data_IF_501241137919
#
_entry.id   IF_501241137919
#
_cell.length_a   1.000
_cell.length_b   1.000
_cell.length_c   1.000
_cell.angle_alpha   90.00
_cell.angle_beta   90.00
_cell.angle_gamma   90.00
#
_symmetry.space_group_name_H-M   'P 1'
#
loop_
_entity.id
_entity.type
_entity.pdbx_description
1 polymer ?
#
# COMPACT_ATOMS: atom_id res chain seq x y z
N UNK A 1 22.70 -21.75 6.63
CA UNK A 1 23.73 -21.25 5.23
C UNK A 1 23.26 -19.97 4.93
N UNK A 2 21.91 -19.26 4.61
CA UNK A 2 21.57 -18.47 4.10
C UNK A 2 21.89 -16.88 4.97
N UNK A 3 21.95 -17.29 6.19
CA UNK A 3 22.50 -16.38 7.45
C UNK A 3 23.33 -15.62 7.21
N UNK A 4 24.33 -17.02 7.31
CA UNK A 4 26.14 -16.94 7.12
C UNK A 4 26.28 -16.11 5.56
N UNK A 5 25.82 -16.58 4.88
CA UNK A 5 26.05 -16.02 3.23
C UNK A 5 25.94 -14.51 3.10
N UNK A 6 24.76 -14.14 3.95
CA UNK A 6 24.34 -12.54 3.77
C UNK A 6 24.76 -11.72 4.59
N UNK A 7 25.34 -12.33 5.93
CA UNK A 7 25.53 -11.76 7.34
C UNK A 7 24.10 -11.12 7.87
N UNK A 8 22.97 -11.75 7.33
CA UNK A 8 22.04 -11.33 8.41
C UNK A 8 21.43 -12.66 9.62
N UNK A 9 20.12 -12.10 10.46
CA UNK A 9 19.25 -13.19 10.84
C UNK A 9 18.25 -13.06 10.72
N UNK A 10 17.38 -14.42 10.22
CA UNK A 10 16.23 -14.54 9.40
C UNK A 10 15.45 -14.81 11.07
N UNK A 11 14.14 -14.17 11.27
CA UNK A 11 13.14 -14.25 11.57
C UNK A 11 11.84 -15.19 11.04
N UNK A 12 11.92 -16.40 11.16
CA UNK A 12 10.99 -17.27 10.17
C UNK A 12 9.30 -17.39 11.30
N UNK A 13 8.28 -17.10 11.48
CA UNK A 13 7.07 -17.09 11.76
C UNK A 13 6.33 -17.93 11.17
N UNK A 14 5.36 -18.52 11.60
CA UNK A 14 4.25 -19.18 11.10
C UNK A 14 2.78 -18.57 11.03
N UNK A 15 2.02 -18.23 10.17
CA UNK A 15 0.76 -17.96 10.35
C UNK A 15 0.05 -18.87 9.38
N UNK A 16 -1.26 -19.25 10.29
CA UNK A 16 -2.26 -19.81 9.45
C UNK A 16 -3.82 -19.01 9.63
N UNK A 17 -4.55 -19.24 8.21
CA UNK A 17 -5.64 -18.44 8.29
C UNK A 17 -6.88 -18.71 9.33
N UNK A 18 -7.11 -17.81 9.54
CA UNK A 18 -8.42 -17.95 10.57
C UNK A 18 -9.67 -18.28 10.88
N UNK A 19 -9.66 -19.35 10.83
CA UNK A 19 -11.05 -20.15 11.14
C UNK A 19 -12.26 -19.22 10.82
N UNK A 20 -12.65 -18.13 11.79
CA UNK A 20 -13.53 -17.22 11.27
C UNK A 20 -13.41 -16.75 9.63
N UNK A 21 -12.65 -16.65 9.13
CA UNK A 21 -12.63 -16.63 7.57
C UNK A 21 -12.85 -18.11 6.47
N UNK A 22 -13.73 -18.91 7.37
CA UNK A 22 -13.70 -19.79 6.88
C UNK A 22 -14.90 -20.18 6.19
N UNK A 23 -15.22 -20.72 4.89
CA UNK A 23 -16.31 -20.80 3.92
C UNK A 23 -17.49 -21.61 4.17
N UNK A 24 -18.21 -21.45 3.74
CA UNK A 24 -19.41 -22.71 3.42
C UNK A 24 -19.39 -23.44 2.44
N UNK A 25 -19.24 -24.57 2.59
CA UNK A 25 -19.12 -25.58 1.50
C UNK A 25 -20.49 -25.49 0.23
N UNK A 26 -20.07 -25.56 -0.72
CA UNK A 26 -21.75 -25.65 -1.43
C UNK A 26 -21.23 -26.67 -2.88
N UNK A 27 -22.48 -27.43 -2.84
CA UNK A 27 -22.46 -27.73 -4.64
C UNK A 27 -23.15 -26.73 -5.71
N UNK A 28 -22.81 -27.87 -6.97
CA UNK A 28 -22.61 -26.94 -7.88
C UNK A 28 -24.40 -26.68 -8.00
N UNK A 29 -25.27 -26.89 -7.11
CA UNK A 29 -26.88 -26.16 -7.09
C UNK A 29 -26.89 -25.34 -6.35
N UNK A 30 -25.70 -24.58 -5.11
CA UNK A 30 -25.27 -23.65 -4.12
C UNK A 30 -26.15 -24.50 -3.04
N UNK A 31 -26.17 -25.41 -2.88
CA UNK A 31 -26.48 -26.27 -1.53
C UNK A 31 -25.64 -26.29 -0.51
N UNK A 32 -25.38 -26.48 0.62
CA UNK A 32 -24.43 -26.69 1.26
C UNK A 32 -24.69 -27.97 1.55
N UNK A 33 -23.31 -28.24 1.69
CA UNK A 33 -22.41 -29.76 1.96
C UNK A 33 -22.80 -29.84 3.51
N UNK A 34 -23.22 -30.86 4.08
CA UNK A 34 -23.51 -31.38 5.31
C UNK A 34 -22.64 -32.74 5.48
N UNK A 35 -21.71 -32.88 7.35
CA UNK A 35 -21.34 -33.60 7.43
C UNK A 35 -22.15 -34.87 7.39
N UNK A 36 -21.35 -35.76 7.96
CA UNK A 36 -22.02 -36.75 8.49
C UNK A 36 -23.02 -36.87 9.95
N UNK A 37 -22.58 -35.85 10.34
CA UNK A 37 -23.44 -35.57 11.70
C UNK A 37 -24.01 -34.28 11.56
N UNK A 38 -24.72 -34.35 10.24
CA UNK A 38 -26.03 -33.33 9.59
C UNK A 38 -25.23 -31.63 10.14
N UNK A 39 -24.21 -31.59 10.37
CA UNK A 39 -23.65 -29.84 10.53
C UNK A 39 -22.78 -29.47 9.35
N UNK A 40 -23.05 -28.44 9.15
CA UNK A 40 -22.47 -27.45 7.79
C UNK A 40 -20.86 -27.83 7.95
N UNK A 41 -20.78 -27.96 6.63
CA UNK A 41 -18.99 -28.06 6.09
C UNK A 41 -18.41 -26.87 5.94
N UNK A 42 -17.62 -26.16 6.70
CA UNK A 42 -16.96 -25.79 6.47
C UNK A 42 -15.25 -25.53 5.83
N UNK A 43 -14.38 -24.60 5.07
CA UNK A 43 -13.43 -24.94 4.30
C UNK A 43 -12.87 -23.83 4.35
N UNK A 44 -11.75 -23.56 4.50
CA UNK A 44 -10.77 -22.42 4.27
C UNK A 44 -11.39 -21.77 2.95
N UNK A 45 -10.95 -20.46 3.68
CA UNK A 45 -11.55 -19.42 2.09
C UNK A 45 -10.06 -19.33 1.44
N UNK A 46 -10.00 -18.85 -0.16
CA UNK A 46 -9.12 -18.42 -1.02
C UNK A 46 -7.86 -17.39 -0.60
N UNK A 47 -7.11 -17.18 -0.91
CA UNK A 47 -5.96 -16.76 -0.62
C UNK A 47 -6.06 -14.96 -0.48
N UNK A 48 -7.31 -14.31 -0.57
CA UNK A 48 -7.58 -13.57 -0.04
C UNK A 48 -7.97 -13.44 1.41
N UNK A 49 -8.63 -14.19 2.41
CA UNK A 49 -8.51 -14.06 3.64
C UNK A 49 -7.38 -13.92 4.30
N UNK A 50 -5.80 -14.25 3.51
CA UNK A 50 -4.91 -13.79 4.08
C UNK A 50 -4.10 -12.56 4.57
N UNK A 51 -5.47 -11.84 3.96
CA UNK A 51 -5.29 -10.27 4.23
C UNK A 51 -5.29 -9.83 5.61
N UNK A 52 -5.96 -10.74 6.44
CA UNK A 52 -6.00 -10.71 8.03
C UNK A 52 -4.93 -10.84 8.89
N UNK A 53 -3.89 -11.78 7.90
CA UNK A 53 -2.27 -11.76 8.49
C UNK A 53 -1.43 -10.88 8.15
N UNK A 54 -1.74 -10.81 6.97
CA UNK A 54 -0.70 -9.51 6.06
C UNK A 54 -1.10 -8.06 7.32
N UNK A 55 -1.94 -7.47 7.84
CA UNK A 55 -2.32 -6.60 8.41
C UNK A 55 -1.90 -6.58 9.53
N UNK A 56 -1.19 -7.68 10.05
CA UNK A 56 -0.67 -7.88 11.59
C UNK A 56 0.86 -7.56 11.01
N UNK A 57 1.35 -7.32 10.24
CA UNK A 57 3.05 -6.88 9.87
C UNK A 57 3.15 -5.54 10.23
N UNK A 58 3.70 -5.15 10.92
CA UNK A 58 4.14 -3.77 11.27
C UNK A 58 5.48 -3.44 10.42
N UNK A 59 6.16 -4.23 9.77
CA UNK A 59 7.32 -4.01 8.63
C UNK A 59 6.95 -2.81 8.03
N UNK A 60 7.88 -1.88 7.67
CA UNK A 60 7.61 -0.87 6.55
C UNK A 60 7.43 -1.38 4.73
N UNK A 61 8.19 -1.86 5.04
CA UNK A 61 8.33 -3.41 3.66
C UNK A 61 8.01 -4.21 3.58
N UNK A 62 7.13 -4.80 2.79
CA UNK A 62 6.41 -6.09 2.83
C UNK A 62 6.94 -6.59 1.02
N UNK A 63 7.72 -7.67 1.27
CA UNK A 63 7.50 -8.56 -0.04
C UNK A 63 6.61 -9.86 0.18
N UNK A 64 5.79 -9.85 -1.21
CA UNK A 64 5.08 -10.53 -1.08
C UNK A 64 4.85 -11.94 -2.15
N UNK A 65 4.96 -13.02 -1.50
CA UNK A 65 5.39 -14.75 -2.55
C UNK A 65 4.70 -15.30 -2.62
N UNK A 66 3.87 -16.03 -3.75
CA UNK A 66 2.76 -16.31 -3.90
C UNK A 66 3.44 -18.31 -3.59
N UNK A 67 3.46 -18.75 -3.35
CA UNK A 67 3.86 -20.68 -3.15
C UNK A 67 3.60 -21.18 -4.50
N UNK A 68 2.61 -21.00 -5.61
CA UNK A 68 1.94 -21.71 -6.55
C UNK A 68 3.13 -21.31 -7.80
N UNK A 69 3.43 -20.02 -7.67
CA UNK A 69 4.94 -19.81 -8.61
C UNK A 69 5.99 -19.64 -8.25
N UNK A 70 6.31 -20.85 -7.12
CA UNK A 70 8.41 -20.99 -7.40
C UNK A 70 8.49 -21.45 -8.62
N UNK A 71 9.62 -20.67 -9.12
CA UNK A 71 10.01 -21.04 -10.23
C UNK A 71 11.10 -22.26 -9.52
N UNK A 72 11.90 -22.94 -10.55
CA UNK A 72 12.63 -24.05 -10.68
C UNK A 72 14.11 -23.41 -10.48
N UNK A 73 14.90 -24.24 -10.01
CA UNK A 73 16.37 -24.05 -9.97
C UNK A 73 17.06 -22.96 -10.76
N UNK A 74 16.96 -23.58 -11.88
CA UNK A 74 17.76 -22.40 -12.68
C UNK A 74 16.93 -21.18 -13.50
N UNK A 75 16.13 -20.75 -12.78
CA UNK A 75 14.99 -19.80 -12.58
C UNK A 75 15.16 -18.72 -11.92
N UNK A 76 16.23 -19.67 -10.90
CA UNK A 76 15.66 -18.58 -9.58
C UNK A 76 17.52 -17.66 -9.53
N UNK A 77 18.59 -17.20 -10.38
CA UNK A 77 18.86 -15.65 -10.33
C UNK A 77 18.18 -14.78 -11.20
N UNK A 78 17.63 -15.04 -12.20
CA UNK A 78 16.79 -14.13 -12.88
C UNK A 78 15.02 -13.75 -11.99
N UNK A 79 14.98 -14.92 -11.27
CA UNK A 79 13.62 -14.38 -10.71
C UNK A 79 14.20 -13.35 -9.21
N UNK A 80 15.05 -13.92 -8.48
CA UNK A 80 15.86 -12.75 -7.94
C UNK A 80 16.26 -11.20 -8.01
N UNK A 81 16.16 -10.89 -9.46
CA UNK A 81 17.10 -10.03 -10.25
C UNK A 81 15.70 -9.30 -10.65
N UNK A 82 14.73 -9.87 -10.55
CA UNK A 82 13.37 -9.11 -10.95
C UNK A 82 12.66 -8.09 -10.15
N UNK A 83 12.49 -9.12 -8.52
CA UNK A 83 12.00 -9.15 -7.56
C UNK A 83 13.05 -8.13 -6.40
N UNK A 84 14.31 -7.90 -6.52
CA UNK A 84 15.00 -6.75 -6.32
C UNK A 84 14.64 -5.24 -7.33
N UNK A 85 14.36 -5.71 -8.83
CA UNK A 85 13.87 -4.39 -9.41
C UNK A 85 12.76 -3.58 -9.06
N UNK A 86 11.88 -4.69 -8.07
CA UNK A 86 10.56 -4.52 -7.81
C UNK A 86 10.60 -4.01 -6.81
N UNK A 87 11.49 -3.93 -5.90
CA UNK A 87 11.89 -3.64 -3.93
C UNK A 87 12.37 -2.84 -4.52
N UNK A 88 13.81 -2.54 -4.96
CA UNK A 88 14.31 -1.28 -4.74
C UNK A 88 13.56 -0.65 -5.88
N UNK A 89 12.20 -0.47 -6.95
CA UNK A 89 11.42 0.75 -7.15
C UNK A 89 10.23 1.17 -6.47
N UNK A 90 9.84 -0.07 -5.84
CA UNK A 90 9.22 0.23 -4.25
C UNK A 90 9.65 1.23 -2.99
N UNK A 91 11.28 0.83 -2.99
CA UNK A 91 11.83 1.71 -2.11
C UNK A 91 12.27 3.45 -2.60
N UNK A 92 12.47 3.69 -3.73
CA UNK A 92 12.18 4.53 -4.38
C UNK A 92 11.23 5.52 -4.89
N UNK A 93 10.02 4.78 -4.96
CA UNK A 93 8.53 5.72 -4.97
C UNK A 93 8.62 5.93 -3.18
N UNK A 94 8.50 4.95 -2.36
CA UNK A 94 8.58 5.35 -1.01
C UNK A 94 9.35 6.20 -0.31
N UNK A 95 10.51 6.78 -0.86
CA UNK A 95 11.12 7.83 -0.32
C UNK A 95 10.66 8.94 -0.73
N UNK A 96 10.51 9.08 -2.28
CA UNK A 96 9.97 10.15 -3.18
C UNK A 96 9.21 10.63 -2.51
N UNK A 97 7.94 9.57 -2.05
CA UNK A 97 6.44 10.20 -1.85
C UNK A 97 6.50 11.08 -0.21
N UNK A 98 7.35 10.50 0.32
CA UNK A 98 7.51 10.77 1.99
C UNK A 98 8.55 11.77 1.58
N UNK A 99 9.75 12.32 0.73
CA UNK A 99 10.45 13.24 0.72
C UNK A 99 9.43 14.60 0.42
N UNK A 100 7.79 14.01 -0.75
CA UNK A 100 6.90 15.38 -0.62
C UNK A 100 6.14 15.49 0.67
N UNK A 101 5.61 14.41 1.15
CA UNK A 101 5.17 14.85 2.59
C UNK A 101 6.08 15.47 3.39
N UNK A 102 7.04 15.29 3.70
CA UNK A 102 7.76 16.44 4.61
C UNK A 102 8.16 17.60 3.81
N UNK A 103 8.50 18.07 2.63
CA UNK A 103 8.54 18.99 2.30
C UNK A 103 7.15 20.37 1.97
N UNK A 104 5.77 19.35 2.09
CA UNK A 104 4.49 19.82 2.29
C UNK A 104 4.28 20.21 3.11
N UNK A 105 4.66 19.16 4.59
CA UNK A 105 4.98 20.17 6.04
C UNK A 105 5.64 20.82 6.65
N UNK A 106 6.48 21.29 5.77
CA UNK A 106 7.63 22.22 6.34
C UNK A 106 6.98 23.64 5.56
N UNK A 107 6.38 23.46 4.35
CA UNK A 107 6.00 24.97 3.67
C UNK A 107 4.09 25.20 4.46
N UNK A 108 3.47 24.03 4.19
CA UNK A 108 2.19 24.41 4.77
C UNK A 108 1.73 24.09 6.17
N UNK A 109 2.77 24.06 7.19
CA UNK A 109 2.63 23.17 8.38
C UNK A 109 1.95 23.68 9.07
N UNK A 110 1.11 23.00 10.44
CA UNK A 110 -0.03 23.05 10.86
C UNK A 110 0.99 23.79 12.28
N UNK A 111 0.29 25.01 12.72
CA UNK A 111 0.37 26.27 13.33
C UNK A 111 0.77 24.78 14.75
N UNK A 112 2.32 25.27 15.33
CA UNK A 112 3.42 24.45 16.61
C UNK A 112 2.07 24.63 17.50
N UNK A 113 1.78 22.88 18.50
CA UNK A 113 0.97 22.50 19.57
C UNK A 113 -0.17 22.39 19.07
N UNK A 114 -0.86 22.08 17.66
CA UNK A 114 -1.83 21.58 16.92
C UNK A 114 -1.83 20.17 16.44
N UNK A 115 -1.79 19.16 17.26
CA UNK A 115 -1.75 17.74 16.51
C UNK A 115 -2.90 17.92 15.57
N UNK A 116 -2.78 16.80 14.46
CA UNK A 116 -3.59 16.47 13.26
C UNK A 116 -5.06 16.12 13.18
N UNK A 117 -5.16 16.58 14.80
CA UNK A 117 -6.68 16.18 14.66
C UNK A 117 -7.82 17.38 15.47
N UNK A 118 -6.78 18.28 15.90
CA UNK A 118 -7.31 19.21 17.02
C UNK A 118 -7.34 21.24 16.59
N UNK A 119 -7.16 21.21 14.96
CA UNK A 119 -6.62 21.97 14.26
C UNK A 119 -7.52 23.04 13.50
N UNK A 120 -8.17 21.80 13.00
CA UNK A 120 -9.22 21.83 11.30
C UNK A 120 -10.52 22.49 12.61
N UNK A 121 -10.75 23.79 12.27
CA UNK A 121 -12.04 24.28 13.35
C UNK A 121 -12.10 25.27 14.08
N UNK A 122 -10.33 25.84 14.83
CA UNK A 122 -10.18 26.41 15.40
C UNK A 122 -10.34 27.82 14.18
N UNK A 123 -10.98 29.02 15.48
CA UNK A 123 -11.89 30.62 14.40
C UNK A 123 -10.53 30.84 13.50
N UNK A 124 -10.08 31.50 12.38
CA UNK A 124 -8.92 31.92 12.02
C UNK A 124 -7.65 30.88 11.42
N UNK A 125 -7.64 29.54 11.77
CA UNK A 125 -7.02 28.83 11.68
C UNK A 125 -7.08 28.49 9.79
N UNK A 126 -8.13 28.64 9.21
CA UNK A 126 -8.78 27.83 7.91
C UNK A 126 -8.07 29.54 6.90
N UNK A 127 -8.25 30.61 7.40
CA UNK A 127 -7.47 31.65 6.33
C UNK A 127 -5.97 31.40 6.56
N UNK A 128 -5.43 31.52 7.96
CA UNK A 128 -3.84 31.21 8.19
C UNK A 128 -3.08 30.40 7.16
N UNK A 129 -4.14 29.00 7.31
CA UNK A 129 -3.52 27.84 6.22
C UNK A 129 -3.64 28.27 4.56
N UNK A 130 -4.67 29.08 4.36
CA UNK A 130 -5.04 29.63 3.25
C UNK A 130 -3.68 29.87 2.59
N UNK A 131 -3.90 31.12 3.62
CA UNK A 131 -2.22 32.38 3.11
C UNK A 131 -0.74 31.20 3.12
N UNK A 132 -0.63 30.58 3.84
CA UNK A 132 0.51 29.78 3.89
C UNK A 132 0.38 28.59 2.60
N UNK A 133 -0.60 28.58 2.03
CA UNK A 133 -0.54 27.48 1.19
C UNK A 133 -0.62 27.57 -0.23
N UNK A 134 -0.99 29.47 -0.08
CA UNK A 134 -0.80 30.45 -1.69
C UNK A 134 0.46 30.60 -1.96
N UNK A 135 1.38 30.74 -0.99
CA UNK A 135 2.71 30.96 -1.36
C UNK A 135 3.14 30.68 -2.87
N UNK A 136 4.11 31.40 -3.60
CA UNK A 136 4.62 30.66 -5.00
C UNK A 136 5.21 29.63 -4.31
N UNK A 137 6.29 28.93 -3.47
CA UNK A 137 7.05 28.40 -3.06
C UNK A 137 5.76 26.95 -2.66
N UNK A 138 4.79 27.42 -2.15
CA UNK A 138 3.55 26.07 -2.03
C UNK A 138 3.14 25.95 -3.42
N UNK A 139 2.57 26.89 -4.29
CA UNK A 139 2.06 26.12 -5.42
C UNK A 139 3.22 25.95 -5.66
N UNK A 140 4.58 26.17 -6.50
CA UNK A 140 5.38 25.26 -7.69
C UNK A 140 5.83 23.94 -6.70
N UNK A 141 5.53 23.81 -5.19
CA UNK A 141 5.36 22.62 -4.89
C UNK A 141 4.37 21.26 -5.53
N UNK A 142 3.57 22.22 -5.19
CA UNK A 142 2.05 21.67 -5.26
C UNK A 142 1.65 21.23 -7.22
N UNK A 143 2.53 22.15 -7.60
CA UNK A 143 2.30 21.48 -9.35
C UNK A 143 3.63 20.56 -9.49
N UNK A 144 4.60 20.32 -8.62
CA UNK A 144 5.66 19.33 -9.13
C UNK A 144 5.17 17.87 -8.92
N UNK A 145 3.82 17.56 -7.14
CA UNK A 145 3.48 17.00 -6.83
C UNK A 145 2.27 16.42 -8.09
N UNK A 146 1.87 16.91 -8.50
CA UNK A 146 0.72 16.79 -9.33
C UNK A 146 1.44 16.19 -10.42
N UNK A 147 2.22 17.01 -10.93
CA UNK A 147 2.93 16.42 -12.55
C UNK A 147 3.78 14.70 -12.15
N UNK A 148 4.30 14.62 -10.60
CA UNK A 148 4.95 13.47 -10.55
C UNK A 148 3.37 12.67 -9.92
N UNK A 149 2.86 12.64 -9.50
CA UNK A 149 1.25 11.87 -9.29
C UNK A 149 0.43 11.51 -10.39
N UNK A 150 0.20 12.22 -11.91
CA UNK A 150 -0.08 12.04 -13.24
C UNK A 150 1.39 11.25 -14.10
N UNK A 151 2.32 11.51 -13.93
CA UNK A 151 3.01 11.08 -14.94
C UNK A 151 4.14 9.55 -14.25
N UNK A 152 4.43 9.68 -13.04
CA UNK A 152 4.93 8.32 -12.40
C UNK A 152 3.98 6.97 -12.03
N UNK A 153 2.55 7.89 -11.42
CA UNK A 153 1.67 7.39 -10.74
C UNK A 153 0.66 6.90 -11.69
N UNK A 154 -0.13 7.58 -11.98
CA UNK A 154 -0.90 7.83 -13.31
C UNK A 154 -2.25 8.55 -12.44
N UNK A 155 -2.02 9.13 -11.41
CA UNK A 155 -3.29 9.92 -10.74
C UNK A 155 -3.55 11.08 -11.52
N UNK A 156 -4.27 11.23 -11.56
CA UNK A 156 -4.91 12.52 -11.87
C UNK A 156 -5.86 13.26 -10.50
N UNK A 157 -5.58 14.36 -10.59
CA UNK A 157 -5.87 15.18 -9.27
C UNK A 157 -7.20 15.98 -9.48
N UNK A 158 -8.11 15.88 -8.94
CA UNK A 158 -9.78 16.87 -9.02
C UNK A 158 -8.97 18.43 -8.73
N UNK A 159 -9.66 19.07 -10.11
CA UNK A 159 -9.25 20.34 -9.03
C UNK A 159 -10.31 20.83 -8.53
N UNK A 160 -9.37 21.97 -7.12
CA UNK A 160 -9.47 22.03 -5.89
C UNK A 160 -9.84 23.65 -6.09
N UNK A 161 -10.90 24.22 -5.01
CA UNK A 161 -11.31 25.57 -4.98
C UNK A 161 -10.48 26.20 -4.17
N UNK A 162 -9.84 25.98 -3.21
CA UNK A 162 -8.65 26.71 -2.73
C UNK A 162 -7.72 25.78 -2.40
N UNK A 163 -6.37 26.85 -2.44
CA UNK A 163 -5.16 25.93 -2.31
C UNK A 163 -4.80 25.35 -1.01
N UNK A 164 -5.52 25.85 0.38
CA UNK A 164 -5.41 24.60 1.34
C UNK A 164 -6.32 23.05 1.21
N UNK A 165 -7.53 23.33 0.18
CA UNK A 165 -8.44 22.20 0.07
C UNK A 165 -6.94 21.26 -1.40
N UNK A 166 -6.65 21.58 -2.11
CA UNK A 166 -5.68 21.49 -2.98
C UNK A 166 -4.18 20.63 -2.10
N UNK A 167 -3.89 21.30 -1.09
CA UNK A 167 -2.89 20.86 -0.13
C UNK A 167 -3.24 19.69 0.77
N UNK A 168 -4.47 19.97 0.84
CA UNK A 168 -5.42 18.47 1.66
C UNK A 168 -5.08 17.20 0.30
N UNK A 169 -5.31 17.30 -0.33
CA UNK A 169 -5.99 16.44 -1.11
C UNK A 169 -4.61 15.69 -1.82
N UNK A 170 -3.31 16.46 -1.96
CA UNK A 170 -2.49 16.10 -2.20
C UNK A 170 -2.03 15.50 -1.26
N UNK A 171 -1.95 15.66 0.05
CA UNK A 171 -1.36 15.04 0.89
C UNK A 171 -2.52 13.92 1.41
N UNK A 172 -3.39 13.52 0.90
CA UNK A 172 -4.31 12.23 0.65
C UNK A 172 -3.60 10.76 -0.23
N UNK A 173 -3.38 12.01 -0.81
CA UNK A 173 -2.83 10.96 -2.37
C UNK A 173 -1.62 10.68 -1.86
N UNK A 174 -0.64 10.75 -1.33
CA UNK A 174 0.84 11.07 -1.21
C UNK A 174 0.71 10.10 0.15
N UNK A 175 0.22 10.41 0.97
CA UNK A 175 -0.07 9.08 2.56
C UNK A 175 -0.55 8.22 2.29
N UNK A 176 -0.56 6.93 1.34
CA UNK A 176 -1.27 6.10 0.87
C UNK A 176 0.15 5.05 0.81
N UNK A 177 -0.47 3.30 1.47
CA UNK A 177 0.51 2.45 1.46
C UNK A 177 0.77 2.61 -0.64
N UNK A 178 1.96 2.45 -0.76
CA UNK A 178 2.42 2.23 -2.08
C UNK A 178 2.60 0.30 -2.25
N UNK A 179 1.99 -0.35 -3.27
CA UNK A 179 2.03 -1.68 -3.87
C UNK A 179 2.58 -1.30 -5.49
N UNK A 180 3.78 -2.19 -5.60
CA UNK A 180 4.63 -2.30 -6.62
C UNK A 180 4.71 -3.69 -7.21
N UNK A 181 3.89 -4.09 -8.49
CA UNK A 181 3.71 -5.89 -8.67
C UNK A 181 4.17 -5.52 -10.17
N UNK A 182 4.54 -7.05 -10.17
CA UNK A 182 5.33 -7.11 -11.41
C UNK A 182 4.35 -7.53 -12.57
N UNK A 183 4.06 -7.16 -13.73
CA UNK A 183 3.00 -7.74 -14.27
C UNK A 183 3.76 -8.95 -15.52
N UNK A 184 2.79 -9.58 -15.93
CA UNK A 184 3.15 -10.77 -16.56
C UNK A 184 1.64 -11.14 -17.67
N UNK A 185 2.46 -10.62 -19.04
CA UNK A 185 0.92 -10.86 -20.52
C UNK A 185 0.96 -12.32 -20.11
N UNK A 186 -1.01 -11.98 -19.75
CA UNK A 186 -1.97 -13.25 -20.40
C UNK A 186 -1.57 -13.59 -21.62
N UNK A 187 -1.06 -15.05 -21.82
CA UNK A 187 -1.16 -15.80 -23.06
C UNK A 187 -2.47 -16.87 -23.09
N UNK A 188 -3.39 -16.46 -22.69
CA UNK A 188 -4.77 -17.44 -23.02
C UNK A 188 -5.41 -18.23 -21.67
N UNK A 189 -4.72 -17.97 -20.86
CA UNK A 189 -4.76 -18.62 -19.44
C UNK A 189 -6.48 -17.82 -18.95
N UNK A 190 -7.10 -19.07 -18.20
CA UNK A 190 -8.25 -17.52 -17.89
C UNK A 190 -7.62 -17.23 -16.49
N UNK A 191 -7.55 -16.06 -16.37
CA UNK A 191 -7.27 -15.58 -15.11
C UNK A 191 -8.57 -15.05 -13.91
#
# INVERSE_FOLDING_TARGET
AYEAKYGVAYNITFTFQDKATDTIAVDVDNKPFRTETDSLLFRPAGHGALIYNLNKIEEEVVSIKNIDNVANERLLPETATWKKVLLGKALELRDTLHGYLRELDAVCAPIPGSGPTNVMGLPGYDALYEDQCATPEAIALCNDIEAFLKNVLCIEMPEADTCKDRVIALREKLNRPVRVAGMVKNQGEPG
#
